data_IF_691250807343
#
_entry.id   IF_691250807343
#
_cell.length_a   1.000
_cell.length_b   1.000
_cell.length_c   1.000
_cell.angle_alpha   90.00
_cell.angle_beta   90.00
_cell.angle_gamma   90.00
#
_symmetry.space_group_name_H-M   'P 1'
#
loop_
_entity.id
_entity.type
_entity.pdbx_description
1 polymer ?
#
# COMPACT_ATOMS: atom_id res chain seq x y z
N UNK A 1 27.57 5.61 -14.52
CA UNK A 1 26.43 6.10 -13.35
C UNK A 1 26.17 7.21 -13.19
N UNK A 2 24.83 7.74 -13.78
CA UNK A 2 24.57 8.76 -13.91
C UNK A 2 23.42 8.85 -12.75
N UNK A 3 23.65 9.46 -10.99
CA UNK A 3 22.66 9.61 -9.66
C UNK A 3 21.65 9.90 -10.83
N UNK A 4 20.36 9.82 -10.59
CA UNK A 4 18.98 10.21 -11.00
C UNK A 4 18.90 11.69 -10.00
N UNK A 5 18.08 12.74 -10.94
CA UNK A 5 17.70 13.79 -10.33
C UNK A 5 17.27 13.79 -9.17
N UNK A 6 16.54 13.31 -8.46
CA UNK A 6 15.79 12.59 -7.37
C UNK A 6 17.04 12.74 -6.74
N UNK A 7 18.11 11.80 -6.63
CA UNK A 7 18.98 11.15 -5.69
C UNK A 7 20.33 13.06 -5.62
N UNK A 8 20.49 14.12 -6.50
CA UNK A 8 21.11 14.89 -6.73
C UNK A 8 20.64 16.08 -6.20
N UNK A 9 18.73 16.27 -6.04
CA UNK A 9 18.01 16.54 -5.32
C UNK A 9 17.66 16.81 -3.68
N UNK A 10 17.96 15.36 -3.61
CA UNK A 10 17.30 15.24 -2.09
C UNK A 10 18.51 15.21 -1.61
N UNK A 11 20.24 15.34 -1.80
CA UNK A 11 21.89 15.17 -1.50
C UNK A 11 21.84 17.08 -0.81
N UNK A 12 21.49 17.74 -1.80
CA UNK A 12 21.63 19.64 -1.56
C UNK A 12 20.65 20.23 -1.12
N UNK A 13 19.15 19.53 -0.61
CA UNK A 13 18.36 20.14 0.07
C UNK A 13 18.30 19.76 1.47
N UNK A 14 18.75 21.17 2.27
CA UNK A 14 18.39 21.21 3.75
C UNK A 14 17.33 20.82 4.49
N UNK A 15 16.09 20.15 3.40
CA UNK A 15 15.06 19.60 3.81
C UNK A 15 14.62 18.75 5.11
N UNK A 16 14.81 19.44 6.34
CA UNK A 16 14.38 18.44 7.51
C UNK A 16 13.06 18.05 7.32
N UNK A 17 12.59 16.88 7.53
CA UNK A 17 10.99 16.72 7.60
C UNK A 17 10.56 17.27 8.74
N UNK A 18 9.76 17.52 8.93
CA UNK A 18 8.37 18.37 10.09
C UNK A 18 7.40 17.05 10.69
N UNK A 19 7.11 16.92 11.68
CA UNK A 19 6.36 16.16 12.55
C UNK A 19 4.85 16.71 11.55
N UNK A 20 4.16 15.57 11.34
CA UNK A 20 3.10 15.86 10.79
C UNK A 20 2.29 14.63 11.76
N UNK A 21 1.13 15.36 12.30
CA UNK A 21 0.16 14.62 12.88
C UNK A 21 -0.52 13.66 12.23
N UNK A 22 -1.06 12.40 12.95
CA UNK A 22 -1.89 11.82 12.80
C UNK A 22 -3.92 12.42 12.04
N UNK A 23 -3.69 13.39 12.72
CA UNK A 23 -5.01 14.37 12.79
C UNK A 23 -4.76 15.41 11.72
N UNK A 24 -3.62 15.58 10.80
CA UNK A 24 -3.87 16.32 10.07
C UNK A 24 -3.97 15.85 8.39
N UNK A 25 -4.11 14.53 8.80
CA UNK A 25 -4.18 13.29 7.89
C UNK A 25 -5.97 12.76 7.58
N UNK A 26 -6.69 13.32 7.29
CA UNK A 26 -8.01 12.64 6.51
C UNK A 26 -7.96 11.79 5.71
N UNK A 27 -8.76 10.82 6.59
CA UNK A 27 -9.34 9.68 6.15
C UNK A 27 -10.27 9.75 4.90
N UNK A 28 -10.78 9.34 3.59
CA UNK A 28 -11.44 9.79 2.57
C UNK A 28 -13.13 9.44 2.96
N UNK A 29 -14.18 9.82 2.96
CA UNK A 29 -15.39 9.55 3.53
C UNK A 29 -16.35 9.61 2.48
N UNK A 30 -16.16 8.89 1.41
CA UNK A 30 -16.32 8.33 0.13
C UNK A 30 -17.67 7.34 0.28
N UNK A 31 -18.12 6.96 -0.63
CA UNK A 31 -18.80 5.61 -0.52
C UNK A 31 -17.92 4.25 -0.79
N UNK A 32 -17.45 4.55 -1.39
CA UNK A 32 -16.21 3.92 -1.75
C UNK A 32 -15.22 3.41 -0.47
N UNK A 33 -14.22 4.29 -0.22
CA UNK A 33 -13.43 4.26 1.03
C UNK A 33 -14.26 3.74 2.14
N UNK A 34 -15.24 4.35 2.67
CA UNK A 34 -16.00 3.68 3.60
C UNK A 34 -16.31 2.13 3.44
N UNK A 35 -16.63 1.52 2.60
CA UNK A 35 -17.09 0.40 2.11
C UNK A 35 -16.14 -0.76 1.81
N UNK A 36 -15.16 -0.12 1.41
CA UNK A 36 -13.57 -0.89 1.38
C UNK A 36 -12.83 -1.18 2.63
N UNK A 37 -13.39 0.06 3.40
CA UNK A 37 -12.06 0.34 5.25
C UNK A 37 -12.72 -0.90 5.65
N UNK A 38 -14.36 -0.99 5.17
CA UNK A 38 -15.18 -2.09 6.60
C UNK A 38 -15.08 -3.67 5.82
N UNK A 39 -15.11 -3.63 4.79
CA UNK A 39 -14.72 -4.91 4.25
C UNK A 39 -13.46 -5.89 3.97
N UNK A 40 -12.28 -4.49 4.25
CA UNK A 40 -10.70 -4.98 4.44
C UNK A 40 -10.43 -5.51 5.83
N UNK A 41 -11.54 -4.67 6.74
CA UNK A 41 -11.07 -5.04 8.48
C UNK A 41 -11.93 -5.94 9.05
N UNK A 42 -12.82 -6.66 7.89
CA UNK A 42 -13.41 -7.79 8.29
C UNK A 42 -12.83 -9.02 7.32
N UNK A 43 -12.00 -8.55 6.83
CA UNK A 43 -11.13 -9.83 6.22
C UNK A 43 -9.27 -10.14 6.00
N UNK A 44 -8.94 -8.77 6.48
CA UNK A 44 -7.61 -8.48 6.88
C UNK A 44 -7.41 -9.14 8.27
N UNK A 45 -6.27 -9.97 8.28
CA UNK A 45 -5.61 -9.75 10.00
C UNK A 45 -5.07 -8.58 10.35
N UNK A 46 -5.38 -8.41 11.82
CA UNK A 46 -5.34 -7.07 12.32
C UNK A 46 -3.50 -6.31 12.00
N UNK A 47 -2.75 -7.41 11.77
CA UNK A 47 -2.06 -6.35 11.30
C UNK A 47 -1.72 -5.91 9.86
N UNK A 48 -2.45 -6.83 8.91
CA UNK A 48 -2.50 -6.40 7.08
C UNK A 48 -2.83 -5.23 7.38
N UNK A 49 -4.37 -5.01 8.10
CA UNK A 49 -5.15 -4.04 8.01
C UNK A 49 -4.59 -2.37 8.83
N UNK A 50 -3.71 -2.81 10.06
CA UNK A 50 -2.72 -1.81 10.57
C UNK A 50 -1.57 -1.40 9.41
N UNK A 51 -1.00 -2.49 8.71
CA UNK A 51 0.03 -1.87 7.60
C UNK A 51 -0.69 -1.56 6.91
N UNK A 52 -2.00 -1.61 6.26
CA UNK A 52 -2.63 -0.43 5.12
C UNK A 52 -2.93 0.64 5.77
N UNK A 53 -2.93 0.48 7.10
CA UNK A 53 -3.59 2.11 7.64
C UNK A 53 -2.50 3.31 8.03
N UNK A 54 -1.11 2.27 7.81
CA UNK A 54 -0.08 3.16 8.26
C UNK A 54 0.93 3.35 6.94
N UNK A 55 0.42 2.59 5.70
CA UNK A 55 0.81 2.59 4.59
C UNK A 55 0.66 3.95 3.95
N UNK A 56 -1.48 4.15 3.93
CA UNK A 56 -1.65 5.20 3.50
C UNK A 56 -1.37 6.67 4.28
N UNK A 57 -1.46 6.53 5.72
CA UNK A 57 -0.87 7.98 6.68
C UNK A 57 0.55 8.23 6.30
N UNK A 58 1.67 7.12 6.17
CA UNK A 58 2.85 7.89 5.53
C UNK A 58 2.99 8.40 4.37
N UNK A 59 2.49 7.59 2.94
CA UNK A 59 2.09 8.48 1.77
C UNK A 59 1.72 9.77 1.87
N UNK A 60 0.55 9.84 2.46
CA UNK A 60 -0.06 11.37 2.61
C UNK A 60 0.23 12.12 3.56
N UNK A 61 1.74 12.16 4.19
CA UNK A 61 2.36 12.77 5.23
C UNK A 61 3.43 13.13 4.08
N UNK A 62 3.69 12.31 3.05
CA UNK A 62 4.83 13.35 2.03
C UNK A 62 4.10 13.93 1.18
N UNK A 63 3.11 14.02 0.87
CA UNK A 63 2.13 14.73 0.41
C UNK A 63 2.02 16.04 0.84
N UNK A 64 2.30 16.40 2.15
CA UNK A 64 2.61 17.95 2.53
C UNK A 64 3.18 18.91 1.80
N UNK A 65 2.62 20.08 1.44
CA UNK A 65 3.40 20.86 0.62
C UNK A 65 4.46 21.41 1.30
N UNK A 66 4.70 21.58 2.61
CA UNK A 66 6.12 22.02 2.96
C UNK A 66 7.41 21.24 2.99
N UNK A 67 7.22 19.96 2.83
CA UNK A 67 7.91 19.09 3.01
C UNK A 67 8.92 19.18 1.34
N UNK A 68 7.71 19.48 0.33
CA UNK A 68 8.32 19.40 -1.18
C UNK A 68 8.68 18.31 -1.81
N UNK A 69 8.98 17.24 -1.57
CA UNK A 69 9.06 15.98 -2.26
C UNK A 69 8.40 16.10 -3.25
N UNK A 70 7.09 16.62 -3.70
CA UNK A 70 6.43 15.96 -4.72
C UNK A 70 5.77 17.90 -5.28
N UNK A 71 5.85 18.33 -6.47
CA UNK A 71 5.82 19.29 -6.87
C UNK A 71 4.20 19.75 -6.76
N UNK A 72 4.31 20.91 -6.07
CA UNK A 72 2.88 21.48 -5.58
C UNK A 72 1.75 21.59 -6.24
N UNK A 73 1.77 21.84 -7.86
CA UNK A 73 1.17 21.60 -8.62
C UNK A 73 0.58 20.20 -9.29
N UNK A 74 1.67 19.35 -9.74
CA UNK A 74 0.97 17.94 -9.37
C UNK A 74 -0.06 17.55 -8.29
N UNK A 75 0.66 17.71 -7.25
CA UNK A 75 -0.08 17.67 -5.90
C UNK A 75 -1.67 17.93 -5.38
N UNK A 76 -1.54 19.32 -6.40
CA UNK A 76 -2.87 19.91 -6.31
C UNK A 76 -3.80 19.39 -7.49
N UNK A 77 -3.24 19.35 -8.74
CA UNK A 77 -3.79 18.51 -9.99
C UNK A 77 -4.33 17.25 -9.62
N UNK A 78 -3.73 16.31 -8.96
CA UNK A 78 -4.17 14.66 -8.49
C UNK A 78 -5.00 14.76 -7.88
N UNK A 79 -5.16 15.85 -6.61
CA UNK A 79 -6.36 16.00 -5.20
C UNK A 79 -7.31 15.89 -6.16
N UNK A 80 -7.80 17.22 -7.41
CA UNK A 80 -8.98 17.54 -8.25
C UNK A 80 -9.10 15.73 -8.65
N UNK A 81 -8.27 15.06 -9.04
CA UNK A 81 -8.52 13.89 -9.86
C UNK A 81 -8.67 12.46 -8.21
N UNK A 82 -8.99 13.63 -7.35
CA UNK A 82 -8.88 12.02 -6.04
C UNK A 82 -8.16 11.46 -5.72
N UNK A 83 -6.63 12.21 -5.70
CA UNK A 83 -5.68 11.44 -5.35
C UNK A 83 -5.97 10.66 -3.64
N UNK A 84 -6.26 11.36 -3.00
CA UNK A 84 -6.80 10.66 -1.27
C UNK A 84 -7.66 9.65 -1.28
N UNK A 85 -8.76 9.66 -2.31
CA UNK A 85 -9.51 8.71 -2.30
C UNK A 85 -8.89 7.43 -3.08
N UNK A 86 -7.81 7.42 -4.00
CA UNK A 86 -7.06 6.45 -4.79
C UNK A 86 -6.08 6.14 -3.60
N UNK A 87 -5.28 7.10 -2.85
CA UNK A 87 -5.05 6.41 -1.80
C UNK A 87 -4.80 4.96 -0.95
N UNK A 88 -6.55 5.70 -0.64
CA UNK A 88 -6.60 5.05 0.36
C UNK A 88 -7.10 3.81 0.05
N UNK A 89 -7.74 4.01 -1.17
CA UNK A 89 -8.38 2.27 -1.77
C UNK A 89 -6.83 1.83 -2.15
N UNK A 90 -6.05 2.21 -2.47
CA UNK A 90 -4.74 1.08 -2.99
C UNK A 90 -4.15 1.06 -1.43
N UNK A 91 -4.18 1.34 -0.24
CA UNK A 91 -3.49 1.15 0.72
C UNK A 91 -4.14 -0.41 1.28
N UNK A 92 -5.76 0.24 0.81
CA UNK A 92 -6.45 -0.72 1.87
C UNK A 92 -6.56 -1.94 0.98
N UNK A 93 -6.54 -2.05 -0.67
CA UNK A 93 -6.67 -3.18 -0.89
C UNK A 93 -5.39 -3.83 -1.62
N UNK A 94 -4.41 -3.68 -1.51
CA UNK A 94 -2.63 -4.20 -2.39
C UNK A 94 -2.57 -5.45 -1.74
N UNK A 95 -2.84 -5.35 -0.39
CA UNK A 95 -2.87 -7.14 0.73
C UNK A 95 -3.89 -7.42 0.65
N UNK A 96 -4.55 -7.41 0.22
CA UNK A 96 -6.45 -8.58 0.01
C UNK A 96 -5.88 -9.86 -0.44
N UNK A 97 -5.00 -10.29 -1.14
CA UNK A 97 -4.47 -11.30 -1.68
C UNK A 97 -3.20 -11.86 -1.07
N UNK A 98 -2.97 -11.52 0.34
CA UNK A 98 -2.39 -12.37 1.25
C UNK A 98 -3.13 -13.20 2.47
N UNK A 99 -4.54 -12.78 2.22
CA UNK A 99 -5.49 -13.33 3.18
C UNK A 99 -5.56 -15.50 2.42
N UNK A 100 -5.05 -16.09 3.66
CA UNK A 100 -5.11 -17.73 3.09
C UNK A 100 -6.19 -18.07 2.35
N UNK A 101 -7.48 -17.23 2.34
CA UNK A 101 -8.95 -18.04 1.64
C UNK A 101 -8.49 -17.26 0.16
N UNK A 102 -7.58 -16.54 0.01
CA UNK A 102 -7.63 -15.63 -1.16
C UNK A 102 -6.28 -16.62 -2.00
N UNK A 103 -5.04 -16.39 -0.56
CA UNK A 103 -3.82 -16.70 -1.44
C UNK A 103 -3.78 -18.50 -1.41
N UNK A 104 -4.46 -19.20 -0.86
CA UNK A 104 -4.45 -20.80 -0.70
C UNK A 104 -5.42 -21.18 -2.30
N UNK A 105 -6.09 -20.37 -2.94
CA UNK A 105 -6.83 -20.95 -4.06
C UNK A 105 -6.30 -21.13 -5.19
N UNK A 106 -6.80 -22.41 -5.64
CA UNK A 106 -6.32 -22.50 -7.38
C UNK A 106 -6.74 -21.57 -8.34
N UNK A 107 -7.68 -20.53 -7.96
CA UNK A 107 -7.91 -19.38 -8.67
C UNK A 107 -7.16 -18.43 -8.95
N UNK A 108 -6.26 -18.34 -8.03
CA UNK A 108 -5.12 -17.42 -7.63
C UNK A 108 -3.57 -17.52 -7.77
N UNK A 109 -3.42 -17.96 -9.01
CA UNK A 109 -1.96 -18.71 -9.25
C UNK A 109 -0.81 -17.44 -9.36
N UNK A 110 -1.78 -15.93 -9.62
CA UNK A 110 -0.58 -15.10 -9.97
C UNK A 110 -0.29 -14.31 -9.04
N UNK A 111 1.47 -13.82 -8.82
CA UNK A 111 1.38 -13.08 -7.56
C UNK A 111 0.72 -12.19 -7.24
N UNK A 112 0.86 -11.98 -5.67
CA UNK A 112 -0.63 -11.06 -5.23
C UNK A 112 -0.52 -10.22 -5.62
N UNK A 113 0.65 -8.86 -5.90
CA UNK A 113 0.12 -8.08 -6.32
C UNK A 113 -0.30 -7.98 -8.00
N UNK A 114 -0.19 -8.60 -8.72
CA UNK A 114 -1.07 -8.79 -10.03
C UNK A 114 -1.96 -9.55 -9.68
N UNK A 115 -2.40 -10.10 -9.02
CA UNK A 115 -3.70 -11.00 -8.43
C UNK A 115 -4.47 -10.26 -7.73
N UNK A 116 -4.14 -9.08 -6.84
CA UNK A 116 -4.43 -8.07 -6.18
C UNK A 116 -5.20 -7.36 -7.23
N UNK A 117 -4.14 -6.61 -8.45
CA UNK A 117 -4.23 -5.57 -8.74
C UNK A 117 -5.89 -5.79 -9.79
N UNK A 118 -5.79 -6.98 -10.51
CA UNK A 118 -6.92 -7.52 -11.41
C UNK A 118 -8.36 -7.42 -10.29
N UNK A 119 -7.93 -7.98 -9.37
CA UNK A 119 -8.92 -8.64 -8.17
C UNK A 119 -10.05 -6.92 -7.77
N UNK A 120 -8.61 -6.08 -7.21
CA UNK A 120 -9.41 -4.66 -6.95
C UNK A 120 -9.93 -4.01 -8.37
N UNK A 121 -9.76 -4.00 -9.54
CA UNK A 121 -10.25 -3.45 -10.57
C UNK A 121 -11.70 -4.16 -11.19
N UNK A 122 -11.70 -5.26 -10.20
CA UNK A 122 -13.24 -6.13 -10.80
C UNK A 122 -14.56 -5.36 -9.56
N UNK A 123 -13.41 -5.71 -8.34
CA UNK A 123 -14.33 -4.47 -7.26
C UNK A 123 -14.65 -3.38 -7.52
N UNK A 124 -13.83 -2.91 -7.81
CA UNK A 124 -14.10 -1.13 -8.26
C UNK A 124 -14.63 -0.64 -9.48
N UNK A 125 -14.64 -1.27 -10.49
CA UNK A 125 -15.40 -1.14 -11.63
C UNK A 125 -16.97 -1.55 -11.75
N UNK A 126 -17.37 -2.67 -10.40
CA UNK A 126 -18.72 -3.14 -11.00
C UNK A 126 -19.78 -2.39 -10.30
N UNK A 127 -21.02 -2.35 -10.57
CA UNK A 127 -22.08 -1.66 -10.42
C UNK A 127 -22.96 -3.00 -10.24
N UNK A 128 -23.33 -3.31 -8.88
CA UNK A 128 -23.89 -4.42 -8.47
C UNK A 128 -25.54 -4.06 -8.06
N UNK A 129 -26.42 -4.58 -8.78
CA UNK A 129 -27.51 -4.87 -8.42
C UNK A 129 -27.37 -6.19 -6.74
N UNK A 130 -27.86 -5.51 -5.49
CA UNK A 130 -27.20 -6.51 -4.72
C UNK A 130 -27.81 -8.41 -4.51
N UNK A 131 -27.14 -8.68 -5.48
CA UNK A 131 -26.86 -10.15 -5.36
C UNK A 131 -25.75 -10.77 -5.83
N UNK A 132 -25.59 -11.98 -4.86
CA UNK A 132 -24.46 -12.69 -4.55
C UNK A 132 -23.44 -13.20 -5.36
N UNK A 133 -22.78 -12.44 -5.98
CA UNK A 133 -21.64 -13.31 -7.32
C UNK A 133 -21.34 -13.83 -6.90
N UNK A 134 -21.37 -15.07 -7.42
CA UNK A 134 -20.26 -16.31 -6.92
C UNK A 134 -19.18 -16.81 -8.20
N UNK A 135 -19.11 -15.20 -8.99
CA UNK A 135 -18.37 -14.96 -9.99
C UNK A 135 -17.06 -14.81 -9.50
N UNK A 136 -17.03 -14.14 -8.75
CA UNK A 136 -15.47 -13.35 -7.80
C UNK A 136 -14.72 -14.02 -6.98
N UNK A 137 -13.77 -14.80 -8.11
CA UNK A 137 -12.52 -15.73 -7.57
C UNK A 137 -11.70 -14.86 -6.40
N UNK A 138 -12.37 -14.38 -5.20
CA UNK A 138 -11.63 -14.21 -4.11
C UNK A 138 -10.87 -15.37 -3.09
N UNK A 139 -10.80 -16.46 -3.39
CA UNK A 139 -11.30 -17.77 -2.70
C UNK A 139 -12.82 -17.63 -1.80
N UNK A 140 -13.31 -18.29 -1.21
CA UNK A 140 -14.82 -18.74 -0.84
C UNK A 140 -15.19 -18.26 0.54
N UNK A 141 -14.23 -16.64 0.44
CA UNK A 141 -14.75 -15.61 1.81
C UNK A 141 -16.07 -15.38 1.36
N UNK A 142 -17.10 -15.52 1.95
CA UNK A 142 -18.55 -15.14 2.18
C UNK A 142 -18.53 -14.23 2.50
N UNK A 143 -17.72 -12.98 2.20
CA UNK A 143 -18.30 -12.19 3.20
C UNK A 143 -19.51 -11.14 2.22
N UNK A 144 -20.38 -10.67 3.26
CA UNK A 144 -20.87 -9.33 2.71
C UNK A 144 -20.68 -8.59 1.86
N UNK A 145 -19.82 -8.71 0.98
CA UNK A 145 -19.02 -7.43 0.21
C UNK A 145 -20.17 -6.50 0.04
N UNK A 146 -20.10 -5.40 0.14
CA UNK A 146 -21.29 -4.30 0.04
C UNK A 146 -20.53 -3.37 -1.81
N UNK A 147 -21.31 -3.24 -2.27
CA UNK A 147 -20.83 -1.79 -3.49
C UNK A 147 -21.50 -0.59 -3.44
N UNK A 148 -20.85 0.44 -3.66
CA UNK A 148 -21.35 1.71 -3.60
C UNK A 148 -22.10 1.78 -5.28
N UNK A 149 -23.75 2.13 -4.86
CA UNK A 149 -24.04 1.88 -6.35
C UNK A 149 -23.88 2.42 -7.51
N UNK A 150 -22.59 3.21 -7.33
CA UNK A 150 -22.08 3.73 -8.21
C UNK A 150 -20.86 3.64 -8.57
N UNK A 151 -20.01 3.03 -9.50
CA UNK A 151 -18.70 2.79 -9.92
C UNK A 151 -18.01 3.47 -9.83
N UNK A 152 -16.62 3.42 -9.27
CA UNK A 152 -15.09 3.95 -9.61
C UNK A 152 -15.19 4.83 -10.84
N UNK A 153 -14.74 6.10 -10.83
CA UNK A 153 -14.40 6.25 -12.50
C UNK A 153 -13.28 5.92 -12.85
N UNK A 154 -13.09 5.30 -14.59
CA UNK A 154 -12.58 4.14 -15.23
C UNK A 154 -10.85 5.12 -14.56
N UNK A 155 -10.51 6.10 -14.80
CA UNK A 155 -8.87 6.68 -14.29
C UNK A 155 -8.85 6.47 -12.93
N UNK A 156 -9.47 6.30 -12.14
CA UNK A 156 -9.18 6.44 -10.45
C UNK A 156 -8.88 4.64 -10.44
N UNK A 157 -10.07 4.15 -11.09
CA UNK A 157 -9.60 2.41 -11.07
C UNK A 157 -8.17 2.14 -11.85
N UNK A 158 -7.46 3.06 -12.72
CA UNK A 158 -6.64 2.51 -13.78
C UNK A 158 -5.55 3.08 -12.61
N UNK A 159 -5.44 4.22 -11.64
CA UNK A 159 -4.63 4.74 -10.88
C UNK A 159 -4.45 3.62 -9.55
N UNK A 160 -5.61 3.44 -9.04
CA UNK A 160 -5.65 2.35 -7.56
C UNK A 160 -4.77 1.11 -8.00
N UNK A 161 -5.23 0.31 -8.92
CA UNK A 161 -4.81 -0.66 -9.67
C UNK A 161 -3.50 -0.79 -9.95
N UNK A 162 -2.56 0.29 -10.70
CA UNK A 162 -1.15 0.15 -11.26
C UNK A 162 -0.82 0.64 -9.44
N UNK A 163 -1.19 1.37 -8.56
CA UNK A 163 -0.60 1.78 -7.36
C UNK A 163 -0.52 0.55 -6.40
N UNK A 164 -1.32 -0.30 -6.78
CA UNK A 164 -1.21 -2.03 -6.37
C UNK A 164 -0.28 -3.05 -6.85
N UNK A 165 -0.51 -2.94 -8.36
CA UNK A 165 0.47 -4.08 -9.17
C UNK A 165 2.26 -3.64 -8.95
N UNK A 166 2.36 -1.93 -8.79
CA UNK A 166 3.66 -1.84 -8.60
C UNK A 166 4.47 -2.04 -6.78
N UNK A 167 3.41 -1.86 -6.54
CA UNK A 167 3.67 -1.33 -5.18
C UNK A 167 5.12 -2.37 -4.57
N UNK A 168 5.44 -3.38 -4.85
CA UNK A 168 6.32 -4.42 -4.17
C UNK A 168 7.95 -3.93 -5.20
N UNK A 169 7.76 -2.78 -6.13
CA UNK A 169 8.79 -2.84 -7.47
C UNK A 169 9.47 -2.40 -6.62
N UNK A 170 11.38 -2.65 -7.23
CA UNK A 170 12.50 -1.94 -6.89
C UNK A 170 12.75 -0.88 -7.36
N UNK A 171 11.92 0.27 -7.03
CA UNK A 171 12.35 1.77 -7.46
C UNK A 171 13.17 1.49 -8.28
N UNK A 172 13.03 0.99 -9.90
CA UNK A 172 14.31 0.84 -10.73
C UNK A 172 13.92 2.60 -11.39
N UNK A 173 14.65 2.55 -12.59
CA UNK A 173 14.53 4.00 -13.13
C UNK A 173 13.52 3.85 -13.89
N UNK A 174 12.61 4.79 -13.92
CA UNK A 174 11.47 4.92 -14.64
C UNK A 174 10.44 6.20 -13.52
N UNK A 175 9.22 5.90 -14.35
CA UNK A 175 8.25 6.86 -13.79
C UNK A 175 7.28 6.10 -13.37
N UNK A 176 6.23 6.58 -12.40
CA UNK A 176 4.81 6.23 -11.73
C UNK A 176 3.95 7.27 -11.86
N UNK A 177 3.10 6.62 -11.71
CA UNK A 177 1.93 8.03 -11.26
C UNK A 177 1.83 8.33 -9.33
N UNK A 178 1.45 9.67 -9.63
CA UNK A 178 1.68 10.57 -8.31
C UNK A 178 1.12 9.48 -7.13
N UNK A 179 -0.11 8.68 -7.66
CA UNK A 179 -0.36 7.72 -6.17
C UNK A 179 0.39 7.08 -5.84
N UNK A 180 0.74 5.82 -7.40
CA UNK A 180 1.84 4.70 -7.13
C UNK A 180 3.34 5.40 -6.42
N UNK A 181 3.78 6.54 -6.57
CA UNK A 181 4.66 6.32 -6.30
C UNK A 181 5.04 7.54 -4.67
N UNK A 182 3.88 7.62 -4.05
CA UNK A 182 3.30 8.18 -2.74
C UNK A 182 3.52 6.75 -2.10
N UNK A 183 2.51 6.15 -3.02
CA UNK A 183 1.76 4.69 -1.88
C UNK A 183 3.20 3.24 -1.91
N UNK A 184 3.95 3.50 -2.75
CA UNK A 184 5.02 2.79 -2.73
C UNK A 184 6.16 3.06 -1.66
N UNK A 185 6.41 4.79 -1.73
CA UNK A 185 7.16 5.14 -0.36
C UNK A 185 6.76 4.65 0.79
N UNK A 186 5.20 5.17 0.94
CA UNK A 186 4.59 4.84 2.45
C UNK A 186 4.31 3.26 2.68
N UNK A 187 4.37 2.25 1.77
CA UNK A 187 4.47 1.16 2.05
C UNK A 187 5.97 0.65 1.98
N UNK A 188 6.82 0.91 1.20
CA UNK A 188 7.87 0.41 1.78
C UNK A 188 8.63 0.97 3.59
N UNK A 189 8.57 2.12 3.88
CA UNK A 189 8.70 2.69 5.27
C UNK A 189 8.40 1.93 5.88
N UNK A 190 6.96 1.49 6.22
CA UNK A 190 5.89 0.63 7.02
C UNK A 190 6.47 -0.91 7.18
N UNK A 191 7.17 -1.61 5.23
CA UNK A 191 7.40 -2.94 5.76
C UNK A 191 8.81 -3.27 5.48
N UNK A 192 9.40 -2.43 5.22
CA UNK A 192 11.02 -2.39 5.58
C UNK A 192 11.66 -1.58 6.40
N UNK A 193 11.25 -0.21 6.85
CA UNK A 193 12.10 0.79 7.60
C UNK A 193 13.04 1.51 7.02
N UNK A 194 13.27 1.29 5.87
CA UNK A 194 14.31 1.58 5.05
C UNK A 194 15.79 0.67 4.96
N UNK A 195 16.15 0.81 3.98
CA UNK A 195 17.29 0.15 3.63
C UNK A 195 18.28 0.37 2.63
N UNK A 196 19.89 -0.47 2.60
CA UNK A 196 20.56 0.14 1.14
C UNK A 196 20.49 -0.03 -0.16
N UNK A 197 20.16 0.86 -1.06
CA UNK A 197 20.88 1.92 -1.12
C UNK A 197 19.96 3.45 -0.55
N UNK A 198 18.94 3.14 -0.77
CA UNK A 198 17.93 4.38 -0.29
C UNK A 198 17.25 4.48 1.56
N UNK A 199 18.18 5.66 1.84
CA UNK A 199 18.07 6.20 3.05
C UNK A 199 16.58 6.84 2.93
N UNK A 200 15.29 6.26 2.59
CA UNK A 200 13.99 6.54 2.45
C UNK A 200 13.62 7.29 3.74
N UNK A 201 13.94 6.42 5.13
CA UNK A 201 13.65 7.30 6.30
C UNK A 201 13.60 8.72 6.38
N UNK A 202 14.69 9.41 6.11
CA UNK A 202 14.79 10.50 6.29
C UNK A 202 13.47 11.37 5.41
N UNK A 203 13.36 10.78 4.32
CA UNK A 203 11.54 11.92 4.04
C UNK A 203 10.82 11.70 5.00
N UNK A 204 10.68 10.66 6.43
CA UNK A 204 9.95 11.25 7.49
C UNK A 204 10.18 11.68 8.72
N UNK A 205 9.50 12.40 9.84
CA UNK A 205 10.01 13.05 10.57
C UNK A 205 9.68 11.82 11.56
N UNK A 206 10.49 11.63 13.12
CA UNK A 206 10.23 10.73 13.74
C UNK A 206 9.34 10.65 14.03
N UNK A 207 8.79 11.36 14.42
CA UNK A 207 7.64 11.60 15.57
C UNK A 207 6.30 11.67 14.68
N UNK A 208 6.25 11.19 13.16
CA UNK A 208 5.20 10.83 12.37
C UNK A 208 5.04 9.38 12.34
N UNK A 209 6.61 8.69 12.27
CA UNK A 209 6.52 7.64 11.95
C UNK A 209 6.01 6.69 13.35
N UNK A 210 6.56 7.58 14.41
CA UNK A 210 5.79 6.88 16.09
C UNK A 210 4.58 6.84 15.83
N UNK A 211 3.97 8.19 16.16
CA UNK A 211 2.13 8.38 15.82
C UNK A 211 1.63 7.59 14.67
N UNK A 212 2.17 7.56 13.38
CA UNK A 212 1.08 6.09 13.18
C UNK A 212 1.44 4.83 13.15
N UNK A 213 2.50 4.62 13.99
CA UNK A 213 3.26 3.14 14.72
C UNK A 213 1.97 2.82 16.25
N UNK A 214 1.88 4.20 16.60
CA UNK A 214 1.03 4.22 18.26
C UNK A 214 -0.48 3.88 18.10
N UNK A 215 -1.38 4.81 17.14
CA UNK A 215 -2.02 4.70 16.51
C UNK A 215 -3.12 3.29 16.02
N UNK A 216 -1.56 2.79 15.04
CA UNK A 216 -1.86 1.39 14.25
C UNK A 216 -0.40 0.80 14.60
N UNK A 217 -1.07 -0.26 16.03
CA UNK A 217 0.58 -0.59 16.33
C UNK A 217 0.67 -2.04 15.71
N UNK A 218 2.02 -2.38 15.17
CA UNK A 218 2.39 -3.49 14.83
C UNK A 218 2.13 -4.71 15.65
N UNK A 219 1.76 -6.05 14.56
CA UNK A 219 1.37 -7.12 15.15
C UNK A 219 2.52 -8.44 14.54
N UNK A 220 2.43 -9.13 15.98
CA UNK A 220 4.41 -10.15 15.69
C UNK A 220 3.20 -11.79 15.35
N UNK A 221 4.50 -12.85 14.53
CA UNK A 221 3.79 -13.67 15.23
C UNK A 221 2.72 -14.07 13.63
N UNK A 222 2.15 -14.87 13.86
CA UNK A 222 1.23 -15.21 12.41
C UNK A 222 0.01 -14.03 11.98
N UNK A 223 -0.17 -12.75 12.94
CA UNK A 223 -0.93 -11.30 12.95
C UNK A 223 0.15 -10.58 12.11
N UNK A 224 1.48 -10.93 11.68
CA UNK A 224 2.30 -9.77 10.78
C UNK A 224 2.20 -9.95 10.19
N UNK A 225 2.89 -8.79 8.77
CA UNK A 225 2.91 -9.04 7.09
C UNK A 225 3.72 -10.15 7.04
N UNK A 226 4.81 -10.35 7.87
CA UNK A 226 5.76 -11.28 7.50
C UNK A 226 5.55 -12.76 7.01
N UNK A 227 3.93 -12.91 8.38
CA UNK A 227 3.88 -14.90 7.88
C UNK A 227 3.03 -14.76 6.03
N UNK A 228 2.17 -13.57 5.91
CA UNK A 228 1.59 -14.28 4.43
C UNK A 228 2.68 -13.67 3.42
N UNK A 229 3.41 -13.20 3.34
CA UNK A 229 4.58 -13.17 2.70
C UNK A 229 5.67 -14.33 2.95
N UNK A 230 5.70 -14.61 4.08
CA UNK A 230 6.42 -16.15 3.78
C UNK A 230 5.65 -17.04 2.86
N UNK A 231 4.50 -17.02 3.65
CA UNK A 231 3.17 -18.13 2.71
C UNK A 231 3.46 -18.00 1.31
N UNK A 232 3.34 -16.91 0.44
CA UNK A 232 3.69 -16.48 -0.72
C UNK A 232 4.74 -16.76 -1.82
N UNK A 233 5.87 -16.90 -1.15
CA UNK A 233 7.17 -17.59 -1.37
C UNK A 233 6.86 -19.01 -1.45
N UNK A 234 6.27 -19.49 -0.35
CA UNK A 234 6.29 -20.95 -0.06
C UNK A 234 5.50 -21.60 -1.65
N UNK A 235 4.14 -21.12 -1.52
CA UNK A 235 3.09 -21.92 -2.49
C UNK A 235 3.52 -20.92 -3.79
N UNK A 236 3.97 -19.95 -3.93
CA UNK A 236 4.66 -19.36 -5.39
C UNK A 236 5.97 -18.71 -5.28
N UNK A 237 6.59 -19.80 -5.58
CA UNK A 237 8.19 -19.58 -5.70
C UNK A 237 8.89 -18.70 -6.72
N UNK A 238 8.20 -18.75 -7.97
CA UNK A 238 8.04 -17.72 -9.32
C UNK A 238 7.44 -16.33 -8.61
N UNK A 239 6.73 -15.80 -7.93
CA UNK A 239 5.84 -14.71 -7.98
C UNK A 239 6.74 -13.15 -8.19
N UNK A 240 6.33 -12.62 -8.03
CA UNK A 240 6.59 -10.95 -9.04
C UNK A 240 7.56 -10.56 -7.64
N UNK A 241 7.49 -10.66 -6.31
CA UNK A 241 8.15 -10.16 -5.39
C UNK A 241 9.69 -10.83 -5.23
N UNK A 242 9.88 -12.17 -5.66
CA UNK A 242 10.94 -12.73 -6.14
C UNK A 242 12.57 -11.88 -6.82
N UNK A 243 11.49 -11.02 -7.75
CA UNK A 243 12.31 -10.20 -8.81
C UNK A 243 14.05 -10.00 -8.54
N UNK A 244 13.85 -9.22 -7.25
CA UNK A 244 14.99 -8.66 -6.67
C UNK A 244 15.82 -9.63 -6.01
N UNK A 245 16.11 -10.80 -6.26
CA UNK A 245 17.14 -11.95 -5.91
C UNK A 245 17.20 -11.92 -4.41
N UNK A 246 16.45 -11.41 -3.39
CA UNK A 246 16.65 -11.04 -2.32
C UNK A 246 15.32 -10.61 -1.02
N UNK A 247 14.26 -11.42 -2.43
CA UNK A 247 12.79 -11.66 -1.44
C UNK A 247 12.68 -12.22 -0.02
N UNK A 248 13.43 -13.31 -0.03
CA UNK A 248 13.58 -14.15 1.22
C UNK A 248 14.26 -13.36 2.02
N UNK A 249 15.81 -12.93 2.12
CA UNK A 249 16.29 -11.71 2.81
C UNK A 249 15.59 -10.82 3.47
N UNK A 250 14.65 -10.41 2.29
CA UNK A 250 13.86 -9.23 2.91
C UNK A 250 12.99 -9.52 3.97
N UNK A 251 12.02 -10.69 3.20
CA UNK A 251 11.35 -10.92 4.31
C UNK A 251 12.04 -11.33 5.38
N UNK A 252 13.00 -11.57 5.97
CA UNK A 252 14.07 -11.86 7.09
C UNK A 252 14.34 -10.71 7.35
N UNK A 253 14.92 -9.84 6.78
CA UNK A 253 14.94 -8.52 7.57
C UNK A 253 13.60 -7.96 8.18
N UNK A 254 12.42 -7.84 7.30
CA UNK A 254 11.42 -8.04 7.82
C UNK A 254 10.62 -8.41 9.62
N UNK A 255 11.75 -9.46 9.69
CA UNK A 255 11.24 -10.59 10.66
C UNK A 255 12.21 -10.01 12.04
N UNK A 256 13.30 -9.18 11.77
CA UNK A 256 14.44 -9.21 12.58
C UNK A 256 15.03 -7.62 12.63
N UNK A 257 13.60 -6.24 12.08
CA UNK A 257 13.58 -5.02 11.37
C UNK A 257 13.84 -4.46 12.75
N UNK A 258 14.53 -3.83 13.35
CA UNK A 258 14.61 -3.05 14.68
C UNK A 258 13.94 -2.49 14.50
N UNK A 259 13.67 -1.00 13.48
CA UNK A 259 12.33 -0.60 12.97
C UNK A 259 10.95 -0.86 13.84
N UNK A 260 10.82 -2.04 13.24
CA UNK A 260 9.34 -3.00 14.01
C UNK A 260 9.29 -2.91 15.59
N UNK A 261 10.38 -3.10 15.81
CA UNK A 261 10.31 -3.19 17.56
C UNK A 261 10.43 -1.52 18.28
N UNK A 262 10.24 -0.52 17.83
CA UNK A 262 9.38 0.35 18.37
C UNK A 262 8.28 0.37 18.69
N UNK A 263 7.77 0.56 20.13
CA UNK A 263 6.87 0.29 20.65
C UNK A 263 6.22 1.92 20.95
#
# INVERSE_FOLDING_TARGET
>A
MAQSLLQREFADSNRHPRPISILDIKVPETPWAETVAQWTKDILTPGLYNHSRRSFFYASALLDPELGFFPQEAVANAKRLGLEENMWLAAMLHDVTLVPEVQDSLANQLSFEIQGGILAHEYLSYPQPQVTSNTLHWGTTSNNRTTPPTPLPKYQIGEVVESIVVHTDRMQPGKLNLCAQAMHLGIMLDAVGGGPPTDILRMWHPSTISNGATEWPRTKGNESLVGPLMRELEIKPGCHITTGARAYPMVKLMQNNPYFELK
#
